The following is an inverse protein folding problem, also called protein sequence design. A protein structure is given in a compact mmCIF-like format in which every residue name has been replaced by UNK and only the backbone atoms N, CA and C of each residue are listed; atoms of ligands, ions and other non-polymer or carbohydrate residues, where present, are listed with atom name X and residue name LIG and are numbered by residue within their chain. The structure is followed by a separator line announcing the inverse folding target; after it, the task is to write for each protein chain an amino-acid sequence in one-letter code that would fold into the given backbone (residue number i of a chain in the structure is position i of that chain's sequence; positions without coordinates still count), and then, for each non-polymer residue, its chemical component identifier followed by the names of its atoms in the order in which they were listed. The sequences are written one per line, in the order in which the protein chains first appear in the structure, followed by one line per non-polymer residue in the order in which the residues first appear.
data_IF_815110581524
#
_entry.id   IF_815110581524
#
_cell.length_a   1.000
_cell.length_b   1.000
_cell.length_c   1.000
_cell.angle_alpha   90.00
_cell.angle_beta   90.00
_cell.angle_gamma   90.00
#
_symmetry.space_group_name_H-M   'P 1'
#
loop_
_entity.id
_entity.type
_entity.pdbx_description
1 polymer ?
#
# COMPACT_ATOMS: atom_id res chain seq x y z
N UNK A 1 43.27 11.08 -27.05
CA UNK A 1 43.22 11.65 -25.92
C UNK A 1 41.55 11.30 -25.95
N UNK A 2 41.82 10.31 -24.35
CA UNK A 2 40.54 9.67 -24.22
C UNK A 2 40.18 10.62 -22.76
N UNK A 3 38.53 10.92 -23.07
CA UNK A 3 37.75 11.30 -22.07
C UNK A 3 37.31 10.82 -21.20
N UNK A 4 37.98 10.18 -20.12
CA UNK A 4 37.10 9.65 -18.85
C UNK A 4 35.78 9.89 -18.49
N UNK A 5 34.64 9.18 -18.89
CA UNK A 5 33.81 9.85 -18.07
C UNK A 5 33.61 9.37 -16.35
N UNK A 6 34.15 10.38 -15.49
CA UNK A 6 33.68 9.98 -14.17
C UNK A 6 32.67 9.86 -13.41
N UNK A 7 32.41 8.29 -13.29
CA UNK A 7 31.03 8.34 -12.18
C UNK A 7 30.57 8.93 -11.67
N UNK A 8 29.44 9.72 -11.30
CA UNK A 8 28.82 10.65 -9.93
C UNK A 8 29.00 9.69 -9.44
N UNK A 9 29.75 9.30 -7.79
CA UNK A 9 29.48 8.72 -6.76
C UNK A 9 28.75 9.39 -6.01
N UNK A 10 27.23 9.22 -5.79
CA UNK A 10 26.09 9.60 -4.79
C UNK A 10 26.73 9.15 -3.34
N UNK A 11 26.56 10.86 -2.92
CA UNK A 11 26.99 11.16 -1.35
C UNK A 11 26.13 10.30 -0.53
N UNK A 12 26.76 9.58 0.62
CA UNK A 12 25.63 8.57 1.33
C UNK A 12 24.95 9.89 2.34
N UNK A 13 24.69 10.77 2.23
CA UNK A 13 24.03 12.15 3.36
C UNK A 13 22.92 12.14 2.07
N UNK A 14 23.48 12.34 0.94
CA UNK A 14 22.07 12.17 0.08
C UNK A 14 21.36 11.31 -0.24
N UNK A 15 21.79 10.29 0.31
CA UNK A 15 20.85 8.85 0.04
C UNK A 15 20.00 8.47 1.35
N UNK A 16 20.83 9.03 2.77
CA UNK A 16 19.93 8.79 4.39
C UNK A 16 18.59 9.80 4.36
N UNK A 17 18.64 11.13 3.37
CA UNK A 17 18.02 11.85 3.36
C UNK A 17 16.64 11.66 2.80
N UNK A 18 16.99 11.32 1.26
CA UNK A 18 15.90 10.51 0.29
C UNK A 18 15.20 9.30 1.13
N UNK A 19 16.06 8.34 1.94
CA UNK A 19 15.49 7.30 2.24
C UNK A 19 14.57 7.67 3.65
N UNK A 20 14.79 8.80 4.38
CA UNK A 20 13.97 9.59 5.04
C UNK A 20 12.66 10.25 4.33
N UNK A 21 12.66 9.79 3.64
CA UNK A 21 11.54 11.11 2.69
C UNK A 21 10.68 9.85 2.00
N UNK A 22 11.16 8.79 1.95
CA UNK A 22 10.58 7.61 1.51
C UNK A 22 10.14 6.41 2.71
N UNK A 23 10.60 6.72 3.47
CA UNK A 23 10.31 5.83 4.41
C UNK A 23 9.74 6.47 5.89
N UNK A 24 9.54 7.73 5.88
CA UNK A 24 8.77 8.13 6.91
C UNK A 24 9.65 8.20 8.11
N UNK A 25 9.47 9.42 8.75
CA UNK A 25 10.73 9.11 9.90
C UNK A 25 9.73 9.11 11.05
N UNK A 26 8.17 8.92 10.85
CA UNK A 26 6.78 9.19 12.16
C UNK A 26 5.91 8.30 11.40
N UNK A 27 6.02 6.96 12.45
CA UNK A 27 4.86 6.28 12.31
C UNK A 27 3.67 6.14 13.20
N UNK A 28 2.61 6.07 12.53
CA UNK A 28 2.00 6.10 13.34
C UNK A 28 0.74 5.08 13.89
N UNK A 29 1.19 4.41 14.57
CA UNK A 29 0.19 2.89 15.28
C UNK A 29 -0.35 3.24 16.36
N UNK A 30 -1.99 2.85 16.03
CA UNK A 30 -2.83 3.81 17.21
C UNK A 30 -2.29 4.23 17.83
N UNK A 31 -2.07 4.84 17.15
CA UNK A 31 -2.29 6.76 17.97
C UNK A 31 -1.43 7.44 18.67
N UNK A 32 0.31 5.85 18.48
CA UNK A 32 1.29 6.78 19.43
C UNK A 32 2.13 6.81 18.50
N UNK A 33 2.92 8.18 18.05
CA UNK A 33 3.84 8.37 17.27
C UNK A 33 5.27 8.18 17.57
N UNK A 34 5.59 6.97 16.83
CA UNK A 34 6.84 6.70 16.87
C UNK A 34 7.63 7.16 15.86
N UNK A 35 9.25 7.48 15.90
CA UNK A 35 10.46 7.50 15.33
C UNK A 35 10.93 6.41 15.02
N UNK A 36 10.82 5.44 13.92
CA UNK A 36 11.96 4.28 13.49
C UNK A 36 13.09 4.95 12.77
N UNK A 37 14.19 4.50 13.12
CA UNK A 37 15.06 4.69 12.62
C UNK A 37 14.95 3.73 10.25
N UNK A 38 15.66 4.36 10.19
CA UNK A 38 15.47 4.44 8.35
C UNK A 38 15.99 2.89 8.54
N UNK A 39 17.42 2.62 8.76
CA UNK A 39 18.03 0.92 8.64
C UNK A 39 17.01 0.34 9.62
N UNK A 40 16.29 0.13 10.28
CA UNK A 40 15.52 -0.33 11.19
C UNK A 40 14.57 -1.39 10.28
N UNK A 41 13.40 -0.20 9.57
CA UNK A 41 12.66 -0.61 8.58
C UNK A 41 13.57 -1.47 7.33
N UNK A 42 14.55 -1.05 6.79
CA UNK A 42 15.37 -1.16 5.80
C UNK A 42 15.62 -2.61 6.40
N UNK A 43 16.40 -2.95 7.69
CA UNK A 43 15.99 -4.46 7.69
C UNK A 43 15.08 -5.55 8.12
N UNK A 44 14.04 -4.66 8.21
CA UNK A 44 12.80 -5.42 8.08
C UNK A 44 12.25 -6.04 7.11
N UNK A 45 12.18 -4.55 5.75
CA UNK A 45 12.22 -5.16 4.58
C UNK A 45 12.94 -6.38 3.98
N UNK A 46 14.42 -6.21 4.25
CA UNK A 46 15.51 -7.27 3.42
C UNK A 46 14.47 -9.08 3.48
N UNK A 47 13.81 -8.90 4.87
CA UNK A 47 13.41 -10.15 4.84
C UNK A 47 12.36 -10.46 3.40
N UNK A 48 11.80 -10.14 2.66
CA UNK A 48 10.65 -10.01 1.56
C UNK A 48 11.52 -9.55 0.32
N UNK A 49 10.92 -10.77 -0.22
CA UNK A 49 11.86 -10.74 -2.25
C UNK A 49 10.88 -11.83 -3.08
N UNK A 50 10.37 -10.63 -4.00
CA UNK A 50 9.40 -11.01 -5.34
C UNK A 50 8.97 -9.74 -5.72
N UNK A 51 7.38 -10.38 -6.08
CA UNK A 51 6.56 -9.04 -6.71
C UNK A 51 6.65 -8.44 -5.80
N UNK A 52 6.75 -7.14 -5.83
CA UNK A 52 6.97 -5.63 -5.42
C UNK A 52 5.49 -5.11 -5.87
N UNK A 53 4.69 -4.30 -5.32
CA UNK A 53 3.88 -2.86 -5.98
C UNK A 53 4.21 -1.61 -4.82
N UNK A 54 4.53 -0.45 -5.39
CA UNK A 54 4.61 0.59 -4.40
C UNK A 54 3.88 1.88 -4.71
N UNK A 55 2.65 2.41 -4.18
CA UNK A 55 1.92 3.20 -4.42
C UNK A 55 2.41 4.81 -3.88
N UNK A 56 2.81 5.98 -4.51
CA UNK A 56 3.36 7.23 -4.01
C UNK A 56 2.23 8.05 -4.31
N UNK A 57 1.52 8.41 -3.43
CA UNK A 57 0.47 9.59 -3.34
C UNK A 57 0.71 10.66 -3.23
N UNK A 58 0.62 11.80 -4.03
CA UNK A 58 0.78 13.08 -3.89
C UNK A 58 0.34 14.41 -3.75
N UNK A 59 0.41 15.37 -2.71
CA UNK A 59 -0.20 16.04 -1.78
C UNK A 59 -1.58 16.76 -2.23
N UNK A 60 -0.82 17.57 -3.79
CA UNK A 60 -1.77 18.35 -4.30
C UNK A 60 -2.53 17.58 -5.18
N UNK A 61 -3.86 17.83 -4.45
CA UNK A 61 -5.18 16.47 -5.51
C UNK A 61 -5.82 17.75 -6.45
N UNK A 62 -5.78 19.33 -7.06
CA UNK A 62 -6.23 19.89 -7.93
C UNK A 62 -6.37 19.52 -8.96
N UNK A 63 -7.37 19.14 -9.97
CA UNK A 63 -7.96 18.62 -10.50
C UNK A 63 -6.13 19.52 -11.93
N UNK A 64 -6.07 19.99 -12.12
CA UNK A 64 -4.89 20.04 -13.03
C UNK A 64 -3.44 19.47 -12.52
N UNK A 65 -3.42 19.62 -11.41
CA UNK A 65 -2.10 18.51 -10.78
C UNK A 65 -2.91 17.41 -11.02
N UNK A 66 -4.02 16.54 -10.52
CA UNK A 66 -3.84 15.43 -10.93
C UNK A 66 -4.00 14.51 -12.49
N UNK A 67 -4.48 15.97 -13.62
CA UNK A 67 -4.12 15.62 -14.98
C UNK A 67 -2.75 15.53 -15.03
N UNK A 68 -1.91 16.59 -14.77
CA UNK A 68 0.06 16.40 -14.66
C UNK A 68 0.25 15.25 -13.92
N UNK A 69 0.04 14.73 -13.15
CA UNK A 69 0.86 13.37 -12.88
C UNK A 69 0.17 12.73 -13.54
N UNK A 70 -0.85 12.51 -14.16
CA UNK A 70 -1.34 11.22 -15.17
C UNK A 70 -0.44 11.21 -15.90
N UNK A 71 -0.41 12.13 -16.92
CA UNK A 71 0.53 12.99 -17.72
C UNK A 71 2.41 12.22 -17.25
N UNK A 72 2.31 12.39 -16.72
CA UNK A 72 3.71 12.20 -15.85
C UNK A 72 4.07 11.07 -15.76
N UNK A 73 3.68 9.93 -14.88
CA UNK A 73 3.49 8.53 -15.42
C UNK A 73 3.02 7.99 -16.55
N UNK A 74 2.39 7.89 -17.23
CA UNK A 74 2.24 7.72 -18.58
C UNK A 74 3.48 7.79 -19.33
N UNK A 75 3.85 9.28 -19.57
CA UNK A 75 5.48 9.43 -20.38
C UNK A 75 6.45 8.29 -19.45
N UNK A 76 6.38 7.88 -18.31
CA UNK A 76 7.14 6.66 -17.92
C UNK A 76 6.84 5.43 -18.30
N UNK A 77 5.80 5.14 -18.45
CA UNK A 77 4.97 3.63 -17.95
C UNK A 77 4.98 3.30 -16.91
N UNK A 78 4.15 4.15 -16.10
CA UNK A 78 4.34 4.00 -14.62
C UNK A 78 2.52 3.47 -14.47
N UNK A 79 2.29 3.22 -13.46
CA UNK A 79 0.63 2.95 -13.44
C UNK A 79 0.04 4.29 -12.72
N UNK A 80 -1.41 4.70 -12.65
CA UNK A 80 -2.11 6.04 -12.10
C UNK A 80 -3.27 5.66 -11.82
N UNK A 81 -3.47 5.76 -10.56
CA UNK A 81 -4.63 5.90 -9.89
C UNK A 81 -5.16 6.91 -9.28
N UNK A 82 -6.58 7.30 -9.14
CA UNK A 82 -7.09 8.37 -8.70
C UNK A 82 -7.99 8.18 -7.79
N UNK A 83 -7.98 7.63 -5.96
CA UNK A 83 -8.88 7.04 -5.46
C UNK A 83 -9.44 8.24 -4.65
N UNK A 84 -10.92 8.57 -4.80
CA UNK A 84 -11.43 9.18 -3.64
C UNK A 84 -11.99 8.38 -2.95
N UNK A 85 -12.03 9.07 -1.45
CA UNK A 85 -12.89 8.11 -0.26
C UNK A 85 -13.87 8.52 -0.28
N UNK A 86 -14.88 7.58 0.33
CA UNK A 86 -16.39 8.27 0.88
C UNK A 86 -16.81 9.04 1.53
N UNK A 87 -15.92 8.95 2.57
CA UNK A 87 -15.30 10.39 4.05
C UNK A 87 -13.90 10.29 4.12
N UNK A 88 -13.49 10.79 5.45
CA UNK A 88 -12.59 11.24 5.71
C UNK A 88 -11.91 12.73 5.48
N UNK A 89 -10.69 12.90 6.14
CA UNK A 89 -10.00 13.98 6.17
C UNK A 89 -9.23 14.13 4.65
N UNK A 90 -8.51 13.27 3.85
CA UNK A 90 -8.07 13.39 3.25
C UNK A 90 -8.83 12.27 1.84
N UNK A 91 -9.62 13.05 1.21
CA UNK A 91 -10.37 12.15 0.53
C UNK A 91 -9.73 11.66 -1.07
N UNK A 92 -9.22 12.72 -1.75
CA UNK A 92 -8.70 13.03 -2.84
C UNK A 92 -7.16 12.17 -2.77
N UNK A 93 -6.84 11.25 -3.35
CA UNK A 93 -5.89 10.58 -3.09
C UNK A 93 -4.96 9.76 -4.81
N UNK A 94 -4.69 11.01 -5.57
CA UNK A 94 -3.61 10.96 -6.62
C UNK A 94 -2.72 10.00 -6.60
N UNK A 95 -2.58 8.82 -7.24
CA UNK A 95 -1.09 8.01 -6.93
C UNK A 95 -0.54 7.39 -8.09
N UNK A 96 0.87 7.46 -8.36
CA UNK A 96 1.65 6.50 -9.12
C UNK A 96 2.09 5.26 -8.53
N UNK A 97 1.89 4.71 -9.45
CA UNK A 97 2.27 3.10 -8.85
C UNK A 97 3.68 2.39 -9.94
N UNK A 98 4.32 1.95 -8.94
CA UNK A 98 5.74 0.88 -9.75
C UNK A 98 5.43 -0.39 -9.35
N UNK A 99 5.89 -0.83 -10.25
CA UNK A 99 5.98 -2.58 -9.74
C UNK A 99 7.12 -2.77 -10.24
N UNK A 100 7.73 -4.12 -9.56
CA UNK A 100 9.04 -4.60 -9.83
C UNK A 100 9.21 -5.81 -9.37
N UNK A 101 9.76 -6.88 -9.79
CA UNK A 101 10.27 -8.21 -8.59
C UNK A 101 11.90 -8.02 -7.88
N UNK A 102 12.21 -7.94 -6.67
CA UNK A 102 13.23 -7.69 -6.25
C UNK A 102 13.13 -8.33 -4.64
N UNK A 103 14.49 -7.79 -4.04
CA UNK A 103 14.17 -7.72 -2.53
C UNK A 103 13.67 -6.46 -2.27
N UNK A 104 12.95 -6.20 -0.92
CA UNK A 104 12.17 -5.05 -1.01
C UNK A 104 13.06 -4.04 -0.88
N UNK A 105 13.93 -4.07 0.26
CA UNK A 105 15.01 -3.40 0.75
C UNK A 105 15.63 -2.71 -0.79
N UNK A 106 16.16 -3.45 -1.32
CA UNK A 106 17.04 -3.24 -2.67
C UNK A 106 15.86 -2.00 -3.64
N UNK A 107 14.61 -2.57 -3.46
CA UNK A 107 13.70 -1.83 -4.47
C UNK A 107 13.04 -0.49 -3.89
N UNK A 108 13.43 -0.46 -2.62
CA UNK A 108 13.02 0.81 -1.91
C UNK A 108 14.23 1.80 -2.23
N UNK A 109 15.58 1.41 -2.15
CA UNK A 109 16.82 2.41 -1.95
C UNK A 109 16.90 2.24 -3.63
N UNK A 110 16.37 2.11 -4.13
CA UNK A 110 16.53 2.09 -6.09
C UNK A 110 15.12 2.60 -6.77
N UNK A 111 14.03 1.78 -7.49
CA UNK A 111 13.69 2.04 -7.91
C UNK A 111 12.35 3.46 -6.84
N UNK A 112 12.35 3.01 -6.07
CA UNK A 112 10.52 3.82 -5.33
C UNK A 112 11.69 5.19 -4.58
N UNK A 113 12.62 4.95 -4.50
CA UNK A 113 13.84 5.87 -4.07
C UNK A 113 13.68 7.25 -5.17
N UNK A 114 14.61 6.67 -6.64
CA UNK A 114 14.34 7.30 -7.66
C UNK A 114 13.57 8.10 -7.84
N UNK A 115 12.08 7.45 -8.53
CA UNK A 115 10.79 7.96 -8.46
C UNK A 115 10.31 8.92 -7.86
N UNK A 116 10.94 8.98 -6.49
CA UNK A 116 10.41 10.21 -5.49
C UNK A 116 11.14 11.62 -5.50
N UNK A 117 12.27 11.26 -6.14
CA UNK A 117 13.19 12.27 -6.48
C UNK A 117 12.68 13.03 -7.66
N UNK A 118 12.55 11.87 -8.65
CA UNK A 118 11.66 12.46 -10.12
C UNK A 118 10.62 13.32 -10.31
N UNK A 119 9.59 12.51 -9.15
CA UNK A 119 8.82 13.42 -8.78
C UNK A 119 8.71 15.22 -8.09
N UNK A 120 10.20 15.05 -7.25
CA UNK A 120 9.80 16.23 -6.94
C UNK A 120 10.52 17.12 -7.50
N UNK A 121 11.56 16.44 -8.41
CA UNK A 121 12.16 17.69 -9.63
C UNK A 121 11.36 17.91 -10.59
N UNK A 122 10.22 17.44 -10.76
CA UNK A 122 8.93 18.22 -11.46
C UNK A 122 7.57 18.37 -10.53
N UNK A 123 7.99 19.41 -9.56
CA UNK A 123 7.45 20.15 -8.62
C UNK A 123 6.25 19.12 -8.25
N UNK A 124 6.16 17.96 -7.54
CA UNK A 124 4.78 17.02 -6.92
C UNK A 124 5.43 16.45 -5.66
N UNK A 125 4.52 16.88 -4.36
CA UNK A 125 5.00 16.43 -3.19
C UNK A 125 4.82 15.11 -3.16
N UNK A 126 5.20 14.04 -2.46
CA UNK A 126 4.80 12.69 -2.00
C UNK A 126 4.47 13.19 -0.78
N UNK A 127 3.30 12.39 -0.44
CA UNK A 127 2.67 12.22 1.13
C UNK A 127 2.68 11.18 1.79
N UNK A 128 2.92 10.34 0.80
CA UNK A 128 3.11 8.78 1.08
C UNK A 128 3.45 7.80 0.07
N UNK A 129 4.25 6.79 0.60
CA UNK A 129 4.56 5.87 0.37
C UNK A 129 3.99 4.77 1.01
N UNK A 130 3.29 3.82 -0.27
CA UNK A 130 2.74 2.52 0.78
C UNK A 130 3.21 1.16 -0.42
N UNK A 131 4.06 0.42 -0.16
CA UNK A 131 5.23 -0.56 -0.39
C UNK A 131 4.10 -2.09 0.03
N UNK A 132 4.58 -2.41 -1.36
CA UNK A 132 3.21 -3.73 -1.07
C UNK A 132 4.16 -5.12 -1.73
N UNK A 133 4.02 -6.20 -1.66
CA UNK A 133 4.70 -7.61 -1.83
C UNK A 133 3.09 -8.38 -2.36
N UNK A 134 3.39 -9.35 -3.58
CA UNK A 134 2.48 -10.05 -3.77
C UNK A 134 2.39 -11.10 -2.41
N UNK A 135 1.22 -11.96 -2.11
CA UNK A 135 0.98 -12.70 -0.68
C UNK A 135 2.09 -14.27 -1.34
N UNK A 136 2.34 -14.58 -1.90
CA UNK A 136 3.27 -15.42 -2.38
C UNK A 136 4.65 -15.19 -2.54
N UNK A 137 4.95 -14.24 -2.16
CA UNK A 137 6.55 -13.39 -1.95
C UNK A 137 7.18 -14.05 -0.88
N UNK A 138 8.21 -13.92 -0.65
CA UNK A 138 9.59 -14.91 -0.22
C UNK A 138 9.08 -13.82 1.14
N UNK A 139 9.24 -14.61 2.71
CA UNK A 139 9.02 -13.62 3.67
C UNK A 139 7.51 -13.26 4.25
N UNK A 140 6.58 -13.69 3.87
CA UNK A 140 4.85 -13.27 3.37
C UNK A 140 4.79 -14.26 4.72
N UNK A 141 4.28 -14.20 5.96
CA UNK A 141 3.65 -15.18 6.71
C UNK A 141 2.31 -16.09 6.00
N UNK A 142 2.39 -17.50 5.83
CA UNK A 142 1.43 -18.39 5.14
C UNK A 142 1.02 -19.11 6.14
N UNK A 143 1.02 -19.17 7.76
CA UNK A 143 0.33 -19.39 8.91
C UNK A 143 0.09 -17.98 9.96
N UNK A 144 -0.84 -18.50 11.06
CA UNK A 144 -0.82 -17.63 11.60
C UNK A 144 -0.01 -17.27 12.97
N UNK A 145 0.57 -18.64 12.44
CA UNK A 145 2.01 -18.93 13.98
C UNK A 145 2.56 -17.55 13.42
N UNK A 146 3.38 -18.02 12.09
CA UNK A 146 4.23 -16.80 11.32
C UNK A 146 3.96 -15.33 11.83
N UNK A 147 2.69 -15.15 11.22
CA UNK A 147 2.09 -14.01 11.45
C UNK A 147 1.95 -13.18 12.88
N UNK A 148 2.03 -13.82 14.07
CA UNK A 148 1.75 -13.48 15.04
C UNK A 148 3.42 -12.80 15.63
N UNK A 149 4.70 -13.63 15.05
CA UNK A 149 5.99 -13.25 15.35
C UNK A 149 6.59 -12.08 14.49
N UNK A 150 5.38 -11.79 13.23
CA UNK A 150 5.40 -10.43 12.41
C UNK A 150 5.21 -8.97 13.05
N UNK A 151 6.04 -7.85 13.10
CA UNK A 151 5.78 -6.86 13.03
C UNK A 151 4.09 -6.25 12.55
N UNK A 152 3.68 -5.56 13.77
CA UNK A 152 2.08 -5.34 13.59
C UNK A 152 1.35 -4.47 12.59
N UNK A 153 2.51 -3.57 12.21
CA UNK A 153 2.07 -2.98 10.88
C UNK A 153 1.84 -3.76 9.61
N UNK A 154 2.47 -4.62 9.98
CA UNK A 154 2.48 -5.95 8.54
C UNK A 154 1.38 -6.50 8.38
N UNK A 155 0.60 -6.21 7.70
CA UNK A 155 -0.58 -7.12 7.23
C UNK A 155 -1.30 -7.05 5.27
N UNK A 156 -2.07 -8.47 5.32
CA UNK A 156 -2.58 -8.92 4.40
C UNK A 156 -3.75 -7.58 4.03
N UNK A 157 -3.54 -6.96 3.08
CA UNK A 157 -5.31 -5.94 1.97
C UNK A 157 -5.23 -6.78 1.05
N UNK A 158 -6.58 -6.74 0.73
CA UNK A 158 -7.19 -6.97 -0.22
C UNK A 158 -8.18 -6.09 -0.97
N UNK A 159 -8.08 -5.81 -2.09
CA UNK A 159 -9.23 -4.98 -2.71
C UNK A 159 -10.05 -5.63 -4.32
N UNK A 160 -11.63 -5.73 -3.17
CA UNK A 160 -12.27 -6.16 -4.26
C UNK A 160 -12.81 -5.46 -5.01
N UNK A 161 -12.76 -4.80 -6.57
CA UNK A 161 -13.64 -4.47 -7.43
C UNK A 161 -15.12 -4.33 -7.68
N UNK A 162 -15.90 -3.47 -7.29
CA UNK A 162 -17.16 -4.02 -7.96
C UNK A 162 -17.83 -2.89 -9.07
N UNK A 163 -18.98 -3.17 -9.81
CA UNK A 163 -19.52 -2.65 -10.89
C UNK A 163 -20.79 -2.69 -9.80
N UNK A 164 -21.45 -1.65 -9.32
CA UNK A 164 -22.79 -1.24 -8.81
C UNK A 164 -23.67 -0.72 -10.04
N UNK A 165 -25.30 -1.57 -9.64
CA UNK A 165 -25.93 -0.32 -10.41
C UNK A 165 -26.01 0.93 -9.85
N UNK A 166 -27.18 1.82 -10.47
CA UNK A 166 -26.84 3.25 -10.34
C UNK A 166 -27.37 3.63 -8.73
N UNK A 167 -28.69 2.77 -8.79
CA UNK A 167 -29.35 3.46 -7.49
C UNK A 167 -28.83 1.84 -6.32
N UNK A 168 -27.65 1.52 -5.99
CA UNK A 168 -27.43 0.46 -5.16
C UNK A 168 -27.28 1.46 -4.10
N UNK A 169 -27.97 0.83 -3.24
CA UNK A 169 -27.76 1.39 -1.91
C UNK A 169 -25.88 1.79 -1.03
N UNK A 170 -25.38 2.66 -1.18
CA UNK A 170 -24.08 2.35 -0.74
C UNK A 170 -23.80 2.65 0.90
N UNK A 171 -24.77 3.20 1.70
CA UNK A 171 -24.49 3.36 2.89
C UNK A 171 -24.97 1.52 3.63
N UNK A 172 -25.72 1.02 2.99
CA UNK A 172 -26.41 -0.97 3.51
C UNK A 172 -24.83 -1.47 2.54
N UNK A 173 -24.34 -1.09 1.83
CA UNK A 173 -23.13 -1.89 1.32
C UNK A 173 -22.16 -1.50 2.24
N UNK A 174 -21.60 -0.30 2.64
CA UNK A 174 -20.64 -0.07 3.45
C UNK A 174 -20.57 -0.30 5.15
N UNK A 175 -22.16 -0.75 5.54
CA UNK A 175 -22.25 -1.07 6.67
C UNK A 175 -21.98 -2.92 6.68
N UNK A 176 -22.42 -3.48 5.75
CA UNK A 176 -22.38 -4.65 5.69
C UNK A 176 -20.71 -5.15 5.26
N UNK A 177 -19.38 -4.46 4.59
CA UNK A 177 -18.12 -4.51 4.04
C UNK A 177 -17.56 -4.31 5.59
N UNK A 178 -17.77 -3.44 6.35
CA UNK A 178 -17.22 -3.79 8.10
C UNK A 178 -17.54 -4.34 8.93
N UNK A 179 -18.43 -5.30 8.73
CA UNK A 179 -18.27 -6.55 9.45
C UNK A 179 -17.44 -7.79 9.25
N UNK A 180 -16.86 -7.21 7.76
CA UNK A 180 -15.77 -7.57 7.48
C UNK A 180 -14.14 -7.06 7.74
N UNK A 181 -13.79 -6.46 8.30
CA UNK A 181 -12.53 -5.26 8.78
C UNK A 181 -12.23 -4.57 6.96
N UNK A 182 -13.84 -4.26 5.73
CA UNK A 182 -13.63 -3.84 4.60
C UNK A 182 -13.98 -2.50 4.69
N UNK A 183 -13.92 -1.52 3.86
CA UNK A 183 -14.25 -0.03 3.63
C UNK A 183 -14.76 -0.03 2.00
N UNK A 184 -15.28 0.83 2.11
CA UNK A 184 -15.80 1.30 0.42
C UNK A 184 -14.97 2.51 0.08
N UNK A 185 -14.67 2.39 -1.04
CA UNK A 185 -13.79 3.74 -1.88
C UNK A 185 -14.15 3.59 -3.13
N UNK A 186 -13.83 4.72 -4.10
CA UNK A 186 -14.07 4.78 -5.82
C UNK A 186 -13.25 5.25 -6.18
N UNK A 187 -12.49 4.99 -7.60
CA UNK A 187 -11.44 5.88 -8.39
C UNK A 187 -12.24 7.24 -8.94
N UNK A 188 -12.15 8.34 -9.25
CA UNK A 188 -12.80 9.63 -9.54
C UNK A 188 -12.63 10.29 -10.98
N UNK A 189 -11.68 9.27 -11.45
CA UNK A 189 -11.91 9.27 -12.77
C UNK A 189 -12.86 8.40 -13.67
N UNK A 190 -13.31 7.14 -13.44
CA UNK A 190 -14.13 6.41 -13.78
C UNK A 190 -15.44 6.82 -13.48
N UNK A 191 -16.19 7.70 -14.36
CA UNK A 191 -17.79 7.55 -14.77
C UNK A 191 -17.97 6.35 -15.70
N UNK A 192 -18.82 5.69 -15.66
CA UNK A 192 -18.95 4.79 -17.11
C UNK A 192 -20.20 5.28 -17.40
N UNK A 193 -20.05 5.52 -19.21
CA UNK A 193 -21.74 5.76 -19.51
C UNK A 193 -22.73 4.81 -19.51
N UNK A 194 -22.92 3.61 -18.68
CA UNK A 194 -24.01 3.27 -18.54
C UNK A 194 -24.70 3.18 -17.44
N UNK A 195 -24.40 4.36 -16.92
CA UNK A 195 -24.85 4.86 -15.60
C UNK A 195 -24.20 4.16 -14.38
N UNK A 196 -24.14 3.28 -14.46
CA UNK A 196 -23.33 2.29 -13.48
C UNK A 196 -22.44 2.73 -12.81
N UNK A 197 -21.66 2.37 -11.46
CA UNK A 197 -20.67 2.82 -10.47
C UNK A 197 -19.68 1.96 -10.25
N UNK A 198 -18.77 2.28 -10.16
CA UNK A 198 -16.98 1.56 -9.74
C UNK A 198 -16.84 1.80 -8.30
N UNK A 199 -16.75 0.90 -7.77
CA UNK A 199 -16.39 1.11 -6.25
C UNK A 199 -15.08 0.08 -5.91
N UNK A 200 -14.63 0.43 -4.72
CA UNK A 200 -13.21 -0.37 -4.68
C UNK A 200 -14.28 -1.16 -2.94
N UNK A 201 -13.69 -2.04 -2.80
CA UNK A 201 -13.69 -2.68 -0.96
C UNK A 201 -12.27 -3.12 -0.88
N UNK A 202 -11.87 -2.29 0.04
CA UNK A 202 -10.42 -2.50 0.68
C UNK A 202 -11.16 -3.72 2.04
N UNK A 203 -10.22 -4.40 2.03
CA UNK A 203 -10.12 -5.93 3.28
C UNK A 203 -8.52 -5.45 3.80
N UNK A 204 -8.22 -5.16 5.14
CA UNK A 204 -7.38 -5.23 5.89
C UNK A 204 -7.39 -6.61 6.95
N UNK A 205 -6.23 -6.95 6.77
CA UNK A 205 -6.40 -8.90 8.00
C UNK A 205 -4.99 -8.61 8.62
N UNK A 206 -4.79 -8.11 9.97
CA UNK A 206 -3.56 -7.96 10.56
C UNK A 206 -3.84 -9.38 11.39
N UNK A 207 -2.40 -9.76 11.60
CA UNK A 207 -2.22 -10.64 12.70
C UNK A 207 -2.22 -11.93 12.48
N UNK A 208 -2.49 -12.47 10.97
CA UNK A 208 -2.78 -13.64 10.33
C UNK A 208 -2.11 -14.20 9.03
N UNK A 209 -1.69 -15.24 9.07
CA UNK A 209 -1.20 -15.78 7.84
C UNK A 209 -2.36 -15.70 6.92
N UNK A 210 -1.62 -15.83 5.20
CA UNK A 210 -1.99 -15.95 4.18
C UNK A 210 -3.21 -17.17 4.12
N UNK A 211 -3.08 -18.25 4.98
CA UNK A 211 -4.12 -18.85 4.52
C UNK A 211 -5.42 -18.59 5.23
N UNK A 212 -5.06 -18.19 6.62
CA UNK A 212 -6.69 -17.17 7.11
C UNK A 212 -6.98 -15.98 6.64
N UNK A 213 -6.49 -15.35 5.68
CA UNK A 213 -6.69 -13.87 4.95
C UNK A 213 -7.52 -14.47 4.13
N UNK A 214 -6.98 -15.15 3.10
CA UNK A 214 -7.70 -15.86 2.02
C UNK A 214 -9.19 -16.52 2.74
N UNK A 215 -8.99 -17.25 3.66
CA UNK A 215 -10.47 -17.41 4.44
C UNK A 215 -11.68 -16.17 4.79
N UNK A 216 -10.49 -15.04 4.95
CA UNK A 216 -11.74 -13.72 5.29
C UNK A 216 -11.81 -12.72 4.24
N UNK A 217 -11.16 -12.94 2.60
CA UNK A 217 -11.45 -12.48 1.44
C UNK A 217 -12.76 -13.40 1.12
N UNK A 218 -12.57 -14.81 0.80
CA UNK A 218 -13.43 -15.70 0.68
C UNK A 218 -15.31 -15.02 1.24
N UNK A 219 -14.86 -15.04 2.16
CA UNK A 219 -16.21 -14.63 3.07
C UNK A 219 -16.70 -13.32 2.82
N UNK A 220 -15.77 -12.30 2.52
CA UNK A 220 -16.06 -10.91 2.38
C UNK A 220 -16.79 -11.20 0.78
N UNK A 221 -16.41 -11.51 -0.45
CA UNK A 221 -16.16 -12.10 -1.64
C UNK A 221 -17.86 -13.00 -1.81
N UNK A 222 -18.22 -14.00 -0.89
CA UNK A 222 -19.85 -14.28 -0.65
C UNK A 222 -20.61 -13.31 -0.58
N UNK A 223 -20.40 -12.46 0.72
CA UNK A 223 -21.16 -11.22 1.25
C UNK A 223 -21.81 -10.16 -0.34
N UNK A 224 -20.31 -10.27 -1.09
CA UNK A 224 -20.34 -9.01 -2.44
C UNK A 224 -21.34 -9.36 -3.41
N UNK A 225 -21.14 -10.82 -3.72
CA UNK A 225 -22.09 -11.55 -4.77
C UNK A 225 -22.78 -11.82 -4.50
N UNK A 226 -23.74 -12.13 -2.65
CA UNK A 226 -25.12 -12.28 -2.83
C UNK A 226 -25.67 -10.30 -2.70
N UNK A 227 -24.90 -9.33 -3.06
CA UNK A 227 -25.43 -8.46 -2.94
C UNK A 227 -25.80 -7.82 -3.92
N UNK A 228 -27.46 -7.66 -3.79
CA UNK A 228 -28.40 -7.08 -5.46
C UNK A 228 -27.52 -5.82 -6.14
N UNK A 229 -27.52 -6.03 -7.40
CA UNK A 229 -26.38 -5.08 -8.56
C UNK A 229 -25.62 -4.91 -8.29
N UNK A 230 -24.95 -5.94 -7.37
CA UNK A 230 -23.30 -6.15 -7.04
C UNK A 230 -22.62 -6.63 -8.37
N UNK A 231 -21.47 -6.59 -8.97
CA UNK A 231 -20.72 -7.42 -9.66
C UNK A 231 -19.31 -7.36 -9.34
N UNK A 232 -18.56 -8.28 -9.11
CA UNK A 232 -16.87 -8.66 -8.76
C UNK A 232 -16.11 -8.44 -10.19
N UNK A 233 -15.51 -7.34 -10.38
CA UNK A 233 -14.90 -7.22 -11.72
C UNK A 233 -13.39 -7.75 -11.25
N UNK A 234 -12.95 -7.23 -10.31
CA UNK A 234 -11.63 -7.58 -10.00
C UNK A 234 -11.14 -8.15 -8.39
N UNK A 235 -10.23 -8.71 -8.33
CA UNK A 235 -9.97 -8.80 -6.85
C UNK A 235 -8.21 -9.00 -6.54
N UNK A 236 -7.91 -8.22 -6.03
CA UNK A 236 -6.47 -7.81 -5.73
C UNK A 236 -5.82 -8.49 -4.26
N UNK A 237 -4.84 -8.92 -4.30
CA UNK A 237 -4.42 -9.37 -2.83
C UNK A 237 -2.88 -9.03 -2.98
N UNK A 238 -2.29 -8.51 -1.78
CA UNK A 238 -1.29 -7.63 -1.11
C UNK A 238 -0.83 -8.36 0.16
N UNK A 239 0.68 -7.97 0.22
CA UNK A 239 0.85 -8.00 1.93
C UNK A 239 1.69 -6.71 2.33
N UNK A 240 1.08 -5.44 2.63
CA UNK A 240 1.72 -4.51 3.22
C UNK A 240 2.56 -4.29 4.18
N UNK A 241 4.06 -4.10 3.12
CA UNK A 241 5.20 -3.95 3.61
C UNK A 241 5.43 -2.92 4.84
N UNK A 242 5.39 -2.00 4.05
CA UNK A 242 5.12 -0.10 4.70
C UNK A 242 4.43 0.65 4.14
N UNK A 243 4.00 1.39 5.06
CA UNK A 243 3.26 2.78 5.10
C UNK A 243 3.29 3.53 5.60
N UNK A 244 4.05 4.57 5.06
CA UNK A 244 4.77 5.95 5.75
C UNK A 244 3.31 7.18 6.29
N UNK A 245 2.40 6.89 6.48
CA UNK A 245 1.17 7.56 6.16
C UNK A 245 -0.05 7.37 6.48
N UNK A 246 -0.26 6.10 7.53
CA UNK A 246 -1.94 5.65 7.95
C UNK A 246 -2.56 6.73 8.11
N UNK A 247 -2.35 7.77 8.50
CA UNK A 247 -2.88 9.36 8.73
C UNK A 247 -4.42 9.46 7.60
N UNK A 248 -3.66 9.37 5.99
CA UNK A 248 -4.37 9.49 4.68
C UNK A 248 -5.74 8.92 4.90
N UNK A 249 -5.49 7.92 5.63
CA UNK A 249 -6.91 6.65 6.02
C UNK A 249 -7.91 7.59 7.13
N UNK A 250 -7.48 8.41 8.13
CA UNK A 250 -7.92 8.89 8.80
C UNK A 250 -9.74 9.56 8.54
N UNK A 251 -10.40 9.24 9.36
CA UNK A 251 -12.26 9.15 9.42
C UNK A 251 -12.65 8.04 7.90
N UNK A 252 -11.98 7.51 7.48
CA UNK A 252 -12.01 6.40 6.59
C UNK A 252 -12.15 5.33 7.09
N UNK A 253 -11.01 4.15 7.50
CA UNK A 253 -10.89 3.71 8.92
C UNK A 253 -10.65 3.71 9.92
N UNK A 254 -11.07 3.33 10.91
CA UNK A 254 -10.89 3.23 12.03
C UNK A 254 -9.52 2.77 12.29
N UNK A 255 -8.22 3.29 13.20
CA UNK A 255 -6.73 2.48 13.26
C UNK A 255 -7.33 1.04 13.81
N UNK A 256 -6.28 -0.58 13.48
CA UNK A 256 -6.93 -1.32 14.25
C UNK A 256 -6.65 -1.59 15.88
N UNK A 257 -7.52 -1.80 16.81
CA UNK A 257 -7.66 -1.88 18.04
C UNK A 257 -6.43 -3.04 18.59
N UNK A 258 -6.25 -2.38 20.05
CA UNK A 258 -5.22 -2.91 20.22
C UNK A 258 -5.18 -4.06 20.88
N UNK A 259 -4.57 -5.90 20.04
CA UNK A 259 -4.15 -6.23 20.17
C UNK A 259 -2.81 -6.77 21.10
N UNK A 260 -2.84 -7.70 21.59
CA UNK A 260 -1.33 -7.88 22.82
C UNK A 260 -0.41 -7.56 22.55
N UNK A 261 0.70 -7.09 23.43
CA UNK A 261 2.05 -6.96 22.64
C UNK A 261 2.55 -8.23 22.01
N UNK A 262 3.40 -7.71 20.80
CA UNK A 262 4.38 -8.64 20.10
C UNK A 262 5.40 -9.40 20.78
N UNK A 263 6.19 -10.42 20.87
CA UNK A 263 7.76 -10.39 21.18
C UNK A 263 8.71 -9.35 20.91
N UNK A 264 9.50 -9.41 21.59
CA UNK A 264 10.59 -7.86 21.57
C UNK A 264 12.11 -8.58 20.91
N UNK A 265 11.89 -10.02 20.41
CA UNK A 265 12.95 -10.50 19.81
C UNK A 265 12.74 -9.54 18.08
N UNK A 266 13.38 -9.32 17.42
CA UNK A 266 13.72 -8.60 16.42
C UNK A 266 13.60 -9.55 15.29
N UNK A 267 12.80 -9.79 14.23
CA UNK A 267 12.17 -10.00 13.33
C UNK A 267 12.70 -10.63 12.00
N UNK A 268 13.79 -9.39 12.29
CA UNK A 268 15.18 -9.87 10.94
C UNK A 268 15.81 -11.21 10.97
N UNK A 269 16.01 -11.42 12.58
CA UNK A 269 16.73 -12.46 13.30
C UNK A 269 16.33 -14.22 13.30
N UNK A 270 14.94 -13.81 13.29
CA UNK A 270 14.16 -15.22 12.10
C UNK A 270 13.93 -15.36 10.81
N UNK A 271 13.78 -14.14 10.06
CA UNK A 271 14.15 -14.44 8.40
C UNK A 271 15.45 -15.09 8.13
N UNK A 272 16.55 -14.50 8.82
CA UNK A 272 18.26 -15.42 8.32
C UNK A 272 17.85 -17.09 8.63
N UNK A 273 17.04 -17.43 9.38
CA UNK A 273 17.08 -19.14 10.12
C UNK A 273 16.53 -19.85 8.84
N UNK A 274 15.83 -19.18 8.14
CA UNK A 274 14.92 -19.97 6.85
C UNK A 274 15.38 -20.33 5.83
N UNK A 275 16.38 -20.45 5.29
CA UNK A 275 16.91 -21.38 4.29
C UNK A 275 16.70 -22.81 4.33
N UNK A 276 15.48 -23.49 3.65
CA UNK A 276 15.97 -24.75 3.53
C UNK A 276 17.25 -24.93 2.26
N UNK A 277 18.30 -25.84 2.79
CA UNK A 277 19.04 -26.90 1.92
C UNK A 277 18.53 -27.76 0.96
#
# INVERSE_FOLDING_TARGET
MIVSRRGRERSPLTTDLVLDRVLGTEETYRGVVRTRPAREVMSELSCFEGELETHLTVGDASQPSVARLSDWAAARGLGFTHIVLARGRHRSQPMVTLRGNDRADAWIEGPVAQAVDDLARDGFRVVRAKAEAAPWAQGVPQQDIDARLAPPHLHFEHHVKLRLTRDADLDALADRVTGHTAHLSWNARRTRADGHQERFVTQRCHGVGRATAERRLHALVAVLAATPGARILEIEREYVLHDTHLGLDAGWITAPSAAAPASTAPWSAACSEGTPS
#
